data_IF_739325506895
#
_entry.id   IF_739325506895
#
_cell.length_a   1.000
_cell.length_b   1.000
_cell.length_c   1.000
_cell.angle_alpha   90.00
_cell.angle_beta   90.00
_cell.angle_gamma   90.00
#
_symmetry.space_group_name_H-M   'P 1'
#
loop_
_entity.id
_entity.type
_entity.pdbx_description
1 polymer ?
#
# COMPACT_ATOMS: atom_id res chain seq x y z
N UNK A 1 -11.90 -17.14 -4.98
CA UNK A 1 -12.57 -15.85 -4.61
C UNK A 1 -12.04 -15.73 -2.76
N UNK A 2 -11.00 -14.98 -2.21
CA UNK A 2 -11.35 -15.56 -0.77
C UNK A 2 -11.63 -14.54 0.14
N UNK A 3 -12.47 -14.75 0.87
CA UNK A 3 -13.52 -14.21 1.72
C UNK A 3 -12.71 -12.53 2.36
N UNK A 4 -13.12 -11.61 2.35
CA UNK A 4 -12.10 -10.48 3.43
C UNK A 4 -11.35 -9.55 2.33
N UNK A 5 -11.03 -9.93 1.16
CA UNK A 5 -10.51 -9.15 0.49
C UNK A 5 -10.86 -7.90 -0.37
N UNK A 6 -10.40 -6.75 -0.47
CA UNK A 6 -10.75 -5.81 -1.25
C UNK A 6 -10.57 -5.50 -2.47
N UNK A 7 -11.47 -5.99 -3.47
CA UNK A 7 -11.68 -6.64 -4.92
C UNK A 7 -11.42 -5.30 -6.07
N UNK A 8 -11.51 -4.30 -5.14
CA UNK A 8 -11.45 -3.21 -6.16
C UNK A 8 -10.11 -2.65 -6.58
N UNK A 9 -8.94 -2.88 -5.81
CA UNK A 9 -7.50 -2.82 -5.90
C UNK A 9 -6.89 -1.25 -5.91
N UNK A 10 -8.05 -0.61 -5.48
CA UNK A 10 -7.90 0.67 -5.26
C UNK A 10 -6.72 1.18 -4.29
N UNK A 11 -6.24 0.66 -3.31
CA UNK A 11 -5.35 0.97 -2.15
C UNK A 11 -3.92 0.84 -3.01
N UNK A 12 -3.74 -0.08 -3.58
CA UNK A 12 -2.52 -0.69 -4.47
C UNK A 12 -1.33 -0.55 -3.46
N UNK A 13 -1.45 -1.29 -2.31
CA UNK A 13 -0.91 -1.62 -0.92
C UNK A 13 0.07 -3.13 -1.76
N UNK A 14 -0.85 -3.87 -2.02
CA UNK A 14 -0.48 -5.34 -2.89
C UNK A 14 0.18 -5.04 -4.01
N UNK A 15 0.86 -4.07 -4.46
CA UNK A 15 1.38 -4.68 -5.69
C UNK A 15 2.67 -5.66 -5.81
N UNK A 16 2.72 -6.01 -6.91
CA UNK A 16 3.76 -6.84 -7.27
C UNK A 16 4.79 -6.94 -7.93
N UNK A 17 6.40 -7.15 -8.74
CA UNK A 17 6.62 -7.25 -9.78
C UNK A 17 6.70 -8.61 -10.48
N UNK A 18 6.23 -8.48 -11.71
CA UNK A 18 5.92 -10.05 -12.44
C UNK A 18 6.74 -9.75 -13.71
N UNK A 19 8.07 -10.79 -13.50
CA UNK A 19 8.92 -10.60 -14.99
C UNK A 19 8.33 -10.43 -16.30
N UNK A 20 9.13 -9.79 -17.03
CA UNK A 20 8.19 -9.42 -18.53
C UNK A 20 7.14 -8.26 -18.50
N UNK A 21 6.89 -7.86 -16.93
CA UNK A 21 5.74 -6.81 -16.97
C UNK A 21 6.38 -5.59 -16.54
N UNK A 22 6.30 -4.24 -17.69
CA UNK A 22 6.58 -3.20 -17.31
C UNK A 22 5.70 -2.60 -16.45
N UNK A 23 4.63 -3.02 -15.93
CA UNK A 23 3.70 -2.32 -14.70
C UNK A 23 3.84 -3.08 -13.46
N UNK A 24 3.64 -2.86 -12.27
CA UNK A 24 3.28 -3.58 -10.85
C UNK A 24 1.97 -3.22 -10.49
N UNK A 25 1.26 -4.49 -11.33
CA UNK A 25 -0.31 -5.55 -10.80
C UNK A 25 -0.21 -5.45 -9.73
N UNK A 26 -1.89 -5.20 -9.24
CA UNK A 26 -1.99 -5.26 -7.67
C UNK A 26 -2.00 -6.37 -7.71
N UNK A 27 -1.94 -7.65 -6.63
CA UNK A 27 -2.13 -8.96 -6.59
C UNK A 27 -3.18 -9.16 -6.11
N UNK A 28 -4.14 -8.30 -5.58
CA UNK A 28 -5.40 -8.54 -5.01
C UNK A 28 -6.69 -8.83 -6.04
N UNK A 29 -6.15 -8.34 -6.98
CA UNK A 29 -7.61 -8.26 -8.69
C UNK A 29 -6.62 -9.16 -9.80
N UNK A 30 -5.41 -9.57 -9.69
CA UNK A 30 -4.79 -9.93 -10.86
C UNK A 30 -4.73 -11.78 -10.85
N UNK A 31 -5.20 -12.16 -11.90
CA UNK A 31 -5.42 -13.22 -12.29
C UNK A 31 -3.65 -14.12 -12.18
N UNK A 32 -3.40 -15.12 -11.72
CA UNK A 32 -2.51 -15.80 -11.99
C UNK A 32 -2.29 -16.45 -13.35
N UNK A 33 -1.29 -16.55 -13.74
CA UNK A 33 -1.24 -17.42 -15.31
C UNK A 33 0.21 -18.21 -15.18
N UNK A 34 -0.16 -19.12 -15.65
CA UNK A 34 1.20 -20.64 -15.57
C UNK A 34 2.23 -20.02 -16.39
N UNK A 35 3.79 -19.80 -15.44
CA UNK A 35 5.11 -19.75 -15.39
C UNK A 35 5.04 -18.14 -15.10
N UNK A 36 4.19 -17.63 -14.67
CA UNK A 36 4.45 -16.55 -13.55
C UNK A 36 5.71 -16.54 -12.80
N UNK A 37 6.75 -15.52 -12.86
CA UNK A 37 7.52 -15.17 -11.64
C UNK A 37 7.41 -14.10 -11.50
N UNK A 38 7.07 -14.03 -9.91
CA UNK A 38 6.92 -12.97 -8.79
C UNK A 38 7.49 -12.49 -8.04
N UNK A 39 8.01 -11.14 -8.00
CA UNK A 39 9.26 -10.44 -7.03
C UNK A 39 8.46 -9.52 -5.85
N UNK A 40 8.42 -9.88 -4.45
CA UNK A 40 6.98 -9.09 -3.63
C UNK A 40 7.93 -8.15 -3.25
N UNK A 41 9.39 -8.29 -2.75
CA UNK A 41 10.03 -7.51 -1.87
C UNK A 41 11.09 -7.06 -3.17
N UNK A 42 10.95 -6.84 -4.33
CA UNK A 42 11.92 -6.27 -5.27
C UNK A 42 11.88 -4.49 -4.89
N UNK A 43 13.16 -3.86 -4.96
CA UNK A 43 13.62 -2.76 -4.75
C UNK A 43 12.29 -1.84 -5.15
N UNK A 44 11.67 -1.89 -6.40
CA UNK A 44 10.80 -1.12 -7.17
C UNK A 44 8.89 -1.27 -6.46
N UNK A 45 8.96 -2.46 -5.99
CA UNK A 45 8.21 -3.02 -5.44
C UNK A 45 7.79 -2.46 -3.67
N UNK A 46 9.29 -2.33 -3.27
CA UNK A 46 9.14 -1.31 -1.47
C UNK A 46 8.82 0.10 -2.22
N UNK A 47 9.70 0.47 -2.94
CA UNK A 47 9.44 2.24 -3.21
C UNK A 47 7.33 2.26 -3.45
N UNK A 48 7.17 1.43 -4.50
CA UNK A 48 5.86 1.47 -4.89
C UNK A 48 4.78 1.65 -3.57
N UNK A 49 5.10 0.52 -3.06
CA UNK A 49 4.05 0.38 -1.91
C UNK A 49 4.58 1.14 -0.84
N UNK A 50 6.10 2.32 -1.11
CA UNK A 50 6.00 3.19 -0.02
C UNK A 50 5.38 4.47 -0.13
N UNK A 51 5.29 5.15 -2.12
CA UNK A 51 4.62 6.14 -2.21
C UNK A 51 2.81 5.78 -2.25
N UNK A 52 2.49 4.74 -2.45
CA UNK A 52 0.82 4.23 -2.41
C UNK A 52 0.84 4.71 -1.01
N UNK A 53 0.89 3.77 -0.04
CA UNK A 53 1.26 4.42 1.53
C UNK A 53 1.66 6.45 2.19
N UNK A 54 2.35 6.69 1.37
CA UNK A 54 2.32 7.92 1.68
C UNK A 54 1.03 9.23 0.59
N UNK A 55 0.51 8.60 -0.05
CA UNK A 55 -0.81 9.41 -0.85
C UNK A 55 -1.93 8.83 0.15
N UNK A 56 -2.53 7.79 0.59
CA UNK A 56 -3.21 6.91 1.66
C UNK A 56 -2.85 8.19 2.56
N UNK A 57 -1.69 8.52 3.24
CA UNK A 57 -1.49 9.60 4.50
C UNK A 57 -1.68 10.91 4.18
N UNK A 58 -1.52 11.75 3.05
CA UNK A 58 -1.79 12.70 2.34
C UNK A 58 -3.00 13.44 2.34
N UNK A 59 -4.10 12.15 2.38
CA UNK A 59 -5.57 12.47 2.63
C UNK A 59 -5.96 12.06 4.24
N UNK A 60 -5.20 11.33 4.96
CA UNK A 60 -5.52 11.14 6.22
C UNK A 60 -5.19 11.85 7.21
N UNK A 61 -6.28 12.46 8.08
CA UNK A 61 -5.39 12.91 9.58
C UNK A 61 -4.83 12.21 10.37
N UNK A 62 -3.51 12.64 10.49
CA UNK A 62 -2.42 11.76 10.97
C UNK A 62 -2.72 12.63 12.63
N UNK A 63 -4.05 12.64 13.63
CA UNK A 63 -4.04 13.03 15.06
C UNK A 63 -4.16 11.53 15.70
N UNK A 64 -3.27 10.79 15.83
CA UNK A 64 -2.75 9.46 16.09
C UNK A 64 -3.36 9.92 17.77
N UNK A 65 -2.70 10.16 18.45
CA UNK A 65 -2.90 10.44 19.96
C UNK A 65 -4.47 10.74 20.09
N UNK A 66 -5.40 11.15 19.33
CA UNK A 66 -6.70 11.70 19.68
C UNK A 66 -7.48 10.58 18.81
N UNK A 67 -6.45 9.50 17.57
CA UNK A 67 -7.34 8.68 17.12
C UNK A 67 -7.71 7.21 17.88
N UNK A 68 -9.35 7.07 18.23
CA UNK A 68 -9.73 5.77 19.13
C UNK A 68 -8.79 4.25 18.27
N UNK A 69 -7.95 4.33 16.97
CA UNK A 69 -7.12 3.21 16.37
C UNK A 69 -6.19 3.31 16.96
N UNK A 70 -5.45 4.39 18.15
CA UNK A 70 -4.35 4.21 17.99
C UNK A 70 -3.74 2.78 18.78
N UNK A 71 -2.44 2.46 17.96
CA UNK A 71 -1.81 1.30 19.08
C UNK A 71 -2.40 0.05 18.43
N UNK A 72 -3.68 0.19 17.53
CA UNK A 72 -4.33 -1.13 16.71
C UNK A 72 -4.28 -0.61 15.49
N UNK A 73 -3.55 0.37 14.93
CA UNK A 73 -3.84 0.47 13.06
C UNK A 73 -2.99 0.18 12.66
N UNK A 74 -4.09 -0.63 11.27
CA UNK A 74 -3.21 -1.32 10.14
C UNK A 74 -2.59 -0.18 9.72
N UNK A 75 -2.90 0.81 9.12
CA UNK A 75 -1.97 2.32 8.33
C UNK A 75 -0.76 2.27 9.02
N UNK A 76 -0.73 2.63 10.28
CA UNK A 76 0.35 2.82 11.63
C UNK A 76 1.07 1.95 11.59
N UNK A 77 0.99 0.76 11.19
CA UNK A 77 1.56 -0.64 10.97
C UNK A 77 2.52 -0.54 9.77
N UNK A 78 1.55 -0.82 8.98
CA UNK A 78 1.92 -0.07 7.49
C UNK A 78 3.19 0.20 7.01
N UNK A 79 2.97 2.06 7.78
CA UNK A 79 3.64 3.22 7.79
C UNK A 79 4.97 2.76 8.48
N UNK A 80 5.07 1.90 9.74
CA UNK A 80 6.67 1.58 10.58
C UNK A 80 6.57 0.79 9.40
N UNK A 81 6.43 -0.35 9.07
CA UNK A 81 7.48 -1.41 8.51
C UNK A 81 7.69 -1.19 7.24
N UNK A 82 7.26 -0.05 6.86
CA UNK A 82 7.96 0.57 5.32
C UNK A 82 8.98 1.85 5.30
N UNK A 83 9.44 2.00 6.82
CA UNK A 83 10.02 3.04 7.24
C UNK A 83 9.42 4.62 6.69
N UNK A 84 8.38 4.79 6.76
CA UNK A 84 7.99 6.08 6.49
C UNK A 84 8.35 7.12 7.73
N UNK A 85 8.68 8.03 8.13
CA UNK A 85 9.46 8.88 9.28
C UNK A 85 8.47 10.33 8.55
N UNK A 86 8.23 10.24 6.82
CA UNK A 86 7.85 11.87 6.61
C UNK A 86 7.05 11.65 5.32
N UNK A 87 6.57 12.09 5.26
CA UNK A 87 5.13 12.41 4.24
C UNK A 87 5.88 13.81 2.95
N UNK A 88 6.27 12.97 1.74
CA UNK A 88 6.51 14.61 0.92
C UNK A 88 5.72 15.22 0.27
N UNK A 89 4.11 14.91 0.25
CA UNK A 89 2.99 15.13 -0.19
C UNK A 89 2.22 15.99 1.17
N UNK A 90 1.76 17.65 0.61
CA UNK A 90 0.97 17.86 1.37
C UNK A 90 0.11 17.16 1.94
N UNK A 91 -0.40 17.92 3.53
CA UNK A 91 -2.28 16.99 3.65
C UNK A 91 -2.69 17.91 3.22
N UNK A 92 -3.77 17.58 2.81
CA UNK A 92 -5.16 17.86 2.53
C UNK A 92 -6.20 17.49 3.07
N UNK A 93 -6.31 18.13 4.13
CA UNK A 93 -7.77 18.47 5.53
C UNK A 93 -8.86 18.23 4.68
N UNK A 94 -9.17 17.02 4.57
CA UNK A 94 -10.88 16.79 4.08
C UNK A 94 -11.45 17.16 5.33
N UNK A 95 -12.28 18.83 4.75
CA UNK A 95 -12.85 19.58 5.43
C UNK A 95 -14.75 18.58 6.02
#
# INVERSE_FOLDING_TARGET
HWKGINEIGACRVCVVEVEGCSNLPAACVTNVADGMVIHTSSPRVVSARRVNAQLILSRHNCHCPSCVRNGNCALQTLSASLNITANPFPEKQIK
#
